data_IF_090999077008
#
_entry.id   IF_090999077008
#
_cell.length_a   1.000
_cell.length_b   1.000
_cell.length_c   1.000
_cell.angle_alpha   90.00
_cell.angle_beta   90.00
_cell.angle_gamma   90.00
#
_symmetry.space_group_name_H-M   'P 1'
#
loop_
_entity.id
_entity.type
_entity.pdbx_description
1 polymer ?
#
# COMPACT_ATOMS: atom_id res chain seq x y z
N UNK A 1 -13.31 18.71 5.31
CA UNK A 1 -13.25 17.55 5.13
C UNK A 1 -14.46 16.53 4.35
N UNK A 2 -14.34 16.23 3.63
CA UNK A 2 -15.69 15.50 2.96
C UNK A 2 -15.95 13.90 4.18
N UNK A 3 -17.22 13.98 4.48
CA UNK A 3 -16.89 12.24 5.41
C UNK A 3 -18.06 11.62 4.66
N UNK A 4 -17.14 10.31 3.76
CA UNK A 4 -17.82 9.31 3.12
C UNK A 4 -18.80 8.27 3.97
N UNK A 5 -19.82 7.29 4.15
CA UNK A 5 -20.56 6.86 4.50
C UNK A 5 -19.53 5.68 4.62
N UNK A 6 -18.82 5.04 3.52
CA UNK A 6 -18.22 3.86 3.97
C UNK A 6 -16.61 4.30 3.45
N UNK A 7 -15.41 3.88 3.26
CA UNK A 7 -14.54 3.67 2.48
C UNK A 7 -14.39 3.62 0.88
N UNK A 8 -14.03 5.08 -0.06
CA UNK A 8 -13.81 4.80 -1.08
C UNK A 8 -12.74 3.42 -1.21
N UNK A 9 -11.39 3.36 -1.13
CA UNK A 9 -10.90 2.44 -1.18
C UNK A 9 -10.47 1.60 -0.21
N UNK A 10 -10.81 0.19 -0.44
CA UNK A 10 -10.12 -1.02 0.74
C UNK A 10 -9.09 -1.73 0.33
N UNK A 11 -8.24 -2.28 1.09
CA UNK A 11 -7.16 -3.00 1.03
C UNK A 11 -7.76 -4.09 1.67
N UNK A 12 -7.42 -5.10 1.54
CA UNK A 12 -8.01 -6.40 2.11
C UNK A 12 -6.70 -7.39 1.37
N UNK A 13 -5.43 -7.86 2.46
CA UNK A 13 -4.52 -8.76 2.72
C UNK A 13 -5.28 -9.95 3.14
N UNK A 14 -5.21 -10.81 2.08
CA UNK A 14 -5.01 -12.28 2.51
C UNK A 14 -3.89 -13.06 3.34
N UNK A 15 -2.90 -13.07 2.68
CA UNK A 15 -2.14 -13.07 3.83
C UNK A 15 -1.61 -11.63 3.98
N UNK A 16 0.17 -11.58 4.84
CA UNK A 16 0.34 -10.73 5.57
C UNK A 16 1.58 -10.29 4.25
N UNK A 17 1.82 -9.62 3.94
CA UNK A 17 2.89 -8.84 2.93
C UNK A 17 3.96 -9.37 3.17
N UNK A 18 4.58 -10.39 2.40
CA UNK A 18 6.22 -10.80 2.51
C UNK A 18 7.28 -9.73 3.14
N UNK A 19 6.99 -8.84 3.41
CA UNK A 19 7.86 -7.30 3.77
C UNK A 19 7.66 -7.54 5.57
N UNK A 20 6.59 -7.69 5.82
CA UNK A 20 6.35 -7.76 7.04
C UNK A 20 6.36 -8.92 8.05
N UNK A 21 6.63 -9.66 7.00
CA UNK A 21 7.00 -11.51 7.75
C UNK A 21 7.92 -12.10 6.93
N UNK A 22 9.02 -11.65 6.68
CA UNK A 22 10.17 -12.48 5.37
C UNK A 22 10.50 -13.92 6.06
N UNK A 23 10.06 -14.27 5.30
CA UNK A 23 10.14 -15.84 5.30
C UNK A 23 9.42 -17.05 6.38
N UNK A 24 8.05 -16.15 6.09
CA UNK A 24 6.76 -17.14 7.02
C UNK A 24 5.89 -17.56 5.90
N UNK A 25 5.37 -19.14 6.39
CA UNK A 25 5.36 -19.78 5.59
C UNK A 25 3.54 -19.67 5.01
N UNK A 26 3.34 -19.23 3.66
CA UNK A 26 1.65 -18.03 3.57
C UNK A 26 0.64 -19.24 4.47
N UNK A 27 -0.23 -18.58 4.91
CA UNK A 27 -1.46 -18.08 6.03
C UNK A 27 -2.82 -18.20 4.86
N UNK A 28 -3.37 -19.32 5.16
CA UNK A 28 -4.88 -19.38 4.45
C UNK A 28 -5.98 -19.16 5.33
N UNK A 29 -6.27 -17.57 5.36
CA UNK A 29 -7.98 -17.27 6.28
C UNK A 29 -8.89 -18.62 5.83
N UNK A 30 -9.45 -18.75 7.63
CA UNK A 30 -10.50 -19.69 7.50
C UNK A 30 -11.79 -19.21 6.34
N UNK A 31 -12.48 -20.54 5.51
CA UNK A 31 -12.97 -20.24 4.57
C UNK A 31 -14.08 -19.00 5.18
N UNK A 32 -14.89 -19.09 6.49
CA UNK A 32 -15.73 -18.78 6.94
C UNK A 32 -15.36 -16.94 7.18
N UNK A 33 -14.21 -16.77 7.73
CA UNK A 33 -13.82 -15.55 7.64
C UNK A 33 -14.12 -14.89 6.02
N UNK A 34 -13.31 -15.43 5.20
CA UNK A 34 -12.88 -15.21 3.64
C UNK A 34 -14.97 -14.82 3.68
N UNK A 35 -15.09 -15.65 3.77
CA UNK A 35 -17.06 -15.00 3.40
C UNK A 35 -17.77 -13.63 4.11
N UNK A 36 -17.11 -13.65 5.54
CA UNK A 36 -17.76 -13.15 6.08
C UNK A 36 -17.01 -11.28 5.38
N UNK A 37 -15.99 -11.74 5.24
CA UNK A 37 -15.11 -10.25 4.83
C UNK A 37 -15.54 -9.98 3.61
N UNK A 38 -15.88 -10.76 2.62
CA UNK A 38 -16.12 -10.46 1.33
C UNK A 38 -17.68 -9.95 1.58
N UNK A 39 -18.31 -10.57 2.08
CA UNK A 39 -19.88 -10.16 2.00
C UNK A 39 -20.16 -8.67 2.60
N UNK A 40 -19.12 -8.17 3.40
CA UNK A 40 -19.34 -6.95 3.91
C UNK A 40 -18.14 -5.73 3.57
N UNK A 41 -17.35 -6.14 2.38
CA UNK A 41 -17.09 -5.58 0.98
C UNK A 41 -17.82 -5.14 0.17
N UNK A 42 -18.65 -5.88 0.08
CA UNK A 42 -19.93 -5.98 -0.74
C UNK A 42 -21.39 -4.56 -0.30
N UNK A 43 -21.44 -5.25 1.12
CA UNK A 43 -22.57 -4.63 1.74
C UNK A 43 -22.01 -2.96 1.84
N UNK A 44 -20.58 -2.69 1.69
CA UNK A 44 -20.12 -1.61 2.50
C UNK A 44 -20.31 -0.62 1.48
N UNK A 45 -20.41 -0.80 -0.18
CA UNK A 45 -20.38 -0.51 -0.91
C UNK A 45 -18.93 0.37 -1.70
N UNK A 46 -17.66 -0.56 -0.92
CA UNK A 46 -16.46 0.22 -1.37
C UNK A 46 -16.29 0.42 -2.95
N UNK A 47 -15.88 1.55 -3.19
CA UNK A 47 -15.46 1.66 -5.01
C UNK A 47 -14.57 0.97 -5.62
N UNK A 48 -13.19 1.10 -4.76
CA UNK A 48 -11.95 0.43 -5.28
C UNK A 48 -11.61 -0.88 -3.85
N UNK A 49 -11.43 -2.07 -4.56
CA UNK A 49 -11.09 -3.23 -3.72
C UNK A 49 -9.55 -3.71 -4.44
N UNK A 50 -8.72 -3.56 -3.04
CA UNK A 50 -7.47 -4.22 -3.53
C UNK A 50 -7.36 -5.43 -2.68
N UNK A 51 -6.68 -6.51 -3.58
CA UNK A 51 -6.85 -7.58 -2.63
C UNK A 51 -5.45 -8.09 -2.33
N UNK A 52 -4.72 -8.30 -1.23
CA UNK A 52 -3.34 -8.73 -1.30
C UNK A 52 -2.79 -9.73 -1.02
N UNK A 53 -1.88 -10.40 -1.91
CA UNK A 53 -1.57 -11.81 -1.34
C UNK A 53 -2.11 -12.96 -1.41
N UNK A 54 -3.11 -13.17 -2.21
CA UNK A 54 -3.92 -14.69 -2.67
C UNK A 54 -3.10 -15.43 -2.92
N UNK A 55 -3.16 -16.55 -2.66
CA UNK A 55 -2.53 -18.21 -2.72
C UNK A 55 -3.36 -18.41 -4.31
N UNK A 56 -1.99 -19.16 -4.80
CA UNK A 56 -2.38 -19.44 -5.99
C UNK A 56 -3.90 -20.22 -6.42
N UNK A 57 -3.99 -21.41 -5.46
CA UNK A 57 -5.26 -21.99 -4.65
C UNK A 57 -6.38 -21.14 -4.94
N UNK A 58 -6.43 -20.30 -4.23
CA UNK A 58 -7.98 -19.40 -3.88
C UNK A 58 -7.88 -18.79 -4.50
N UNK A 59 -7.32 -18.09 -5.65
CA UNK A 59 -7.39 -17.62 -7.12
C UNK A 59 -8.18 -18.83 -8.29
N UNK A 60 -7.00 -20.40 -8.41
CA UNK A 60 -7.87 -21.31 -9.23
C UNK A 60 -9.17 -22.02 -8.52
N UNK A 61 -9.08 -22.26 -7.30
CA UNK A 61 -10.80 -23.07 -6.75
C UNK A 61 -11.97 -21.94 -6.99
N UNK A 62 -12.06 -20.54 -7.21
CA UNK A 62 -13.04 -19.31 -7.25
C UNK A 62 -13.58 -19.08 -6.17
N UNK A 63 -12.96 -19.74 -5.10
CA UNK A 63 -12.83 -19.55 -3.63
C UNK A 63 -13.28 -17.80 -3.53
N UNK A 64 -12.09 -16.94 -3.83
CA UNK A 64 -12.30 -15.63 -3.72
C UNK A 64 -13.15 -14.76 -4.73
N UNK A 65 -13.06 -15.27 -5.79
CA UNK A 65 -14.76 -14.58 -6.54
C UNK A 65 -16.14 -15.10 -6.42
N UNK A 66 -16.19 -17.04 -5.18
CA UNK A 66 -17.21 -16.38 -4.45
C UNK A 66 -17.25 -15.59 -3.00
N UNK A 67 -16.21 -15.36 -2.54
CA UNK A 67 -16.50 -14.64 -1.55
C UNK A 67 -16.98 -12.88 -1.97
N UNK A 68 -16.17 -12.54 -2.93
CA UNK A 68 -16.77 -11.20 -3.64
C UNK A 68 -18.03 -10.91 -4.36
N UNK A 69 -18.47 -11.90 -4.29
CA UNK A 69 -19.90 -12.30 -5.51
C UNK A 69 -20.38 -10.65 -5.56
N UNK A 70 -20.95 -9.83 -6.37
CA UNK A 70 -21.61 -8.87 -5.98
C UNK A 70 -21.12 -7.63 -5.64
N UNK A 71 -19.59 -7.48 -5.91
CA UNK A 71 -18.92 -6.37 -5.93
C UNK A 71 -18.74 -5.74 -7.58
N UNK A 72 -19.43 -4.40 -7.19
CA UNK A 72 -19.18 -3.64 -8.19
C UNK A 72 -18.55 -2.47 -8.96
N UNK A 73 -17.55 -2.58 -7.79
CA UNK A 73 -16.39 -1.41 -7.91
C UNK A 73 -15.15 -2.13 -8.65
N UNK A 74 -13.83 -1.37 -8.66
CA UNK A 74 -12.60 -1.38 -9.53
C UNK A 74 -12.27 -2.46 -8.71
N UNK A 75 -11.65 -3.74 -8.92
CA UNK A 75 -10.57 -4.23 -8.61
C UNK A 75 -9.20 -5.00 -9.15
N UNK A 76 -8.43 -4.73 -7.88
CA UNK A 76 -6.95 -4.34 -8.33
C UNK A 76 -6.42 -6.14 -7.37
N UNK A 77 -5.53 -6.76 -8.04
CA UNK A 77 -4.11 -7.72 -7.28
C UNK A 77 -3.23 -7.64 -6.94
N UNK A 78 -2.45 -8.05 -5.59
CA UNK A 78 -1.11 -7.82 -5.41
C UNK A 78 -0.98 -9.55 -5.06
N UNK A 79 -0.10 -9.88 -5.73
CA UNK A 79 0.68 -11.10 -5.79
C UNK A 79 2.31 -11.36 -5.49
N UNK A 80 2.24 -12.46 -4.96
CA UNK A 80 3.52 -12.65 -4.66
C UNK A 80 4.41 -13.25 -5.90
N UNK A 81 5.83 -13.10 -5.89
CA UNK A 81 6.18 -14.21 -6.91
C UNK A 81 5.71 -15.41 -7.09
N UNK A 82 5.59 -15.92 -6.35
CA UNK A 82 5.70 -17.38 -6.11
C UNK A 82 4.61 -18.28 -5.83
N UNK A 83 3.40 -16.88 -6.01
CA UNK A 83 1.88 -17.19 -6.34
C UNK A 83 1.73 -17.05 -7.89
N UNK A 84 2.12 -16.40 -8.84
CA UNK A 84 2.53 -15.59 -10.03
C UNK A 84 3.08 -16.55 -10.84
N UNK A 85 4.21 -17.46 -10.24
CA UNK A 85 4.86 -18.55 -11.32
C UNK A 85 4.35 -20.27 -10.68
N UNK A 86 3.27 -20.08 -9.58
CA UNK A 86 2.70 -21.10 -9.66
C UNK A 86 1.64 -21.27 -10.68
N UNK A 87 1.03 -19.80 -11.15
CA UNK A 87 0.03 -19.93 -12.44
C UNK A 87 0.29 -20.12 -13.93
N UNK A 88 1.90 -20.06 -13.85
CA UNK A 88 2.03 -21.03 -14.81
C UNK A 88 1.53 -20.13 -16.54
N UNK A 89 0.90 -18.69 -16.47
CA UNK A 89 0.69 -18.61 -17.50
C UNK A 89 -1.27 -18.22 -17.23
N UNK A 90 -1.91 -19.17 -16.62
CA UNK A 90 -3.06 -19.25 -16.39
C UNK A 90 -3.31 -17.54 -15.50
N UNK A 91 -4.96 -16.93 -15.89
CA UNK A 91 -5.08 -15.93 -15.51
C UNK A 91 -6.54 -15.51 -14.81
N UNK A 92 -6.58 -16.87 -13.40
CA UNK A 92 -7.59 -16.81 -12.81
C UNK A 92 -8.27 -15.28 -12.41
N UNK A 93 -7.50 -14.25 -12.72
CA UNK A 93 -8.33 -12.89 -12.36
C UNK A 93 -8.68 -12.20 -13.38
N UNK A 94 -8.61 -12.61 -14.16
CA UNK A 94 -9.75 -12.32 -15.35
C UNK A 94 -11.08 -12.41 -15.17
N UNK A 95 -11.17 -13.96 -14.56
CA UNK A 95 -12.48 -14.60 -14.05
C UNK A 95 -13.24 -13.76 -12.83
N UNK A 96 -12.61 -12.73 -12.31
CA UNK A 96 -12.47 -11.97 -11.05
C UNK A 96 -12.82 -10.57 -11.66
N UNK A 97 -13.00 -10.11 -12.80
CA UNK A 97 -12.88 -9.10 -13.53
C UNK A 97 -11.79 -7.79 -12.97
N UNK A 98 -10.42 -8.51 -12.27
CA UNK A 98 -9.23 -7.44 -11.85
C UNK A 98 -8.97 -6.57 -13.20
N UNK A 99 -8.77 -5.37 -12.91
CA UNK A 99 -8.40 -4.56 -13.63
C UNK A 99 -6.84 -4.38 -13.39
N UNK A 100 -6.63 -4.16 -12.74
CA UNK A 100 -4.72 -4.47 -12.25
C UNK A 100 -4.20 -5.62 -11.16
N UNK A 101 -3.28 -6.22 -11.71
CA UNK A 101 -2.66 -7.31 -10.88
C UNK A 101 -0.95 -6.73 -10.80
N UNK A 102 -1.00 -6.66 -9.80
CA UNK A 102 0.59 -5.96 -9.11
C UNK A 102 1.09 -7.21 -8.64
N UNK A 103 2.77 -6.69 -9.09
CA UNK A 103 3.48 -8.49 -7.92
C UNK A 103 3.97 -7.51 -7.45
N UNK A 104 4.63 -8.02 -6.18
CA UNK A 104 5.39 -7.33 -5.13
C UNK A 104 6.54 -8.64 -5.35
N UNK A 105 7.49 -7.30 -5.83
CA UNK A 105 8.52 -7.73 -6.06
C UNK A 105 9.85 -7.43 -5.21
N UNK A 106 9.60 -7.35 -4.04
CA UNK A 106 10.28 -6.70 -2.51
C UNK A 106 10.82 -8.03 -2.07
N UNK A 107 10.44 -9.20 -2.48
CA UNK A 107 11.12 -10.38 -1.50
C UNK A 107 12.24 -10.73 -2.41
N UNK A 108 12.01 -10.46 -4.23
CA UNK A 108 13.21 -11.13 -4.82
C UNK A 108 14.21 -9.97 -5.34
N UNK A 109 14.17 -8.72 -4.71
CA UNK A 109 14.88 -7.77 -5.78
C UNK A 109 16.58 -8.03 -5.59
N UNK A 110 17.11 -9.07 -4.97
CA UNK A 110 18.19 -9.39 -5.30
C UNK A 110 18.55 -10.16 -6.78
N UNK A 111 17.13 -11.02 -6.55
CA UNK A 111 17.24 -12.09 -7.67
C UNK A 111 15.70 -12.57 -8.07
N UNK A 112 15.70 -12.07 -9.15
CA UNK A 112 14.65 -11.92 -9.89
C UNK A 112 14.47 -12.87 -11.07
N UNK A 113 13.09 -13.50 -10.76
CA UNK A 113 13.14 -14.37 -11.84
C UNK A 113 12.86 -14.11 -13.06
N UNK A 114 13.76 -14.27 -14.46
CA UNK A 114 13.47 -13.67 -15.65
C UNK A 114 12.35 -14.18 -16.50
N UNK A 115 11.31 -14.57 -16.15
CA UNK A 115 9.76 -14.31 -16.40
C UNK A 115 9.01 -13.76 -15.70
N UNK A 116 9.53 -13.06 -14.58
CA UNK A 116 8.87 -12.01 -13.63
C UNK A 116 9.37 -10.64 -13.89
N UNK A 117 10.36 -10.45 -14.59
CA UNK A 117 10.95 -9.33 -14.78
C UNK A 117 9.85 -8.48 -15.87
N UNK A 118 9.38 -8.87 -16.93
CA UNK A 118 8.27 -8.15 -17.68
C UNK A 118 7.10 -7.69 -17.54
N UNK A 119 7.11 -8.31 -15.77
CA UNK A 119 5.22 -8.54 -15.66
C UNK A 119 4.72 -6.82 -15.28
N UNK A 120 3.83 -6.41 -16.10
CA UNK A 120 3.81 -5.39 -16.37
C UNK A 120 3.49 -4.20 -14.93
N UNK A 121 2.89 -4.51 -14.34
CA UNK A 121 2.74 -3.37 -12.57
C UNK A 121 3.51 -4.56 -11.94
N UNK A 122 4.42 -3.95 -11.28
CA UNK A 122 5.68 -4.23 -10.31
C UNK A 122 5.39 -3.22 -9.02
N UNK A 123 5.36 -3.72 -7.62
CA UNK A 123 5.62 -3.43 -6.61
C UNK A 123 6.61 -3.58 -5.86
N UNK A 124 7.27 -2.74 -4.75
CA UNK A 124 8.74 -2.62 -4.00
C UNK A 124 8.17 -1.73 -3.09
N UNK A 125 8.36 -2.52 -1.77
CA UNK A 125 8.45 -1.40 -0.51
C UNK A 125 9.64 -1.27 -0.24
N UNK A 126 10.37 0.05 -0.17
CA UNK A 126 10.99 0.70 0.47
C UNK A 126 11.95 0.59 2.55
N UNK A 127 12.98 0.02 2.57
CA UNK A 127 13.66 0.22 3.62
C UNK A 127 14.91 0.57 3.37
N UNK A 128 15.44 1.12 4.50
CA UNK A 128 16.86 1.59 4.79
C UNK A 128 18.06 0.62 4.28
N UNK A 129 17.68 -0.57 4.24
CA UNK A 129 18.64 -1.74 3.75
C UNK A 129 18.22 -2.22 2.73
N UNK A 130 17.51 -1.65 1.46
CA UNK A 130 17.08 -2.18 0.60
C UNK A 130 16.95 -1.61 -0.77
N UNK A 131 17.21 -0.14 -0.12
CA UNK A 131 17.00 0.79 -1.32
C UNK A 131 18.05 0.55 -2.71
N UNK A 132 19.22 0.23 -2.74
CA UNK A 132 20.11 -0.13 -4.21
C UNK A 132 19.91 -1.35 -4.68
N UNK A 133 19.13 -2.63 -3.80
CA UNK A 133 18.80 -3.95 -4.73
C UNK A 133 17.53 -3.13 -5.76
N UNK A 134 16.56 -2.42 -4.64
CA UNK A 134 15.19 -2.02 -5.21
C UNK A 134 15.30 -1.21 -6.35
N UNK A 135 16.68 0.18 -6.25
CA UNK A 135 17.48 0.60 -7.78
C UNK A 135 17.04 -0.03 -8.97
N UNK A 136 17.69 -1.00 -8.29
CA UNK A 136 18.35 -1.80 -9.48
C UNK A 136 17.25 -3.04 -10.29
N UNK A 137 16.23 -3.54 -8.94
CA UNK A 137 15.39 -3.35 -9.74
C UNK A 137 14.30 -2.85 -10.96
N UNK A 138 13.96 -1.32 -10.26
CA UNK A 138 13.49 -0.76 -11.31
C UNK A 138 13.79 -0.52 -12.26
N UNK A 139 15.46 -0.38 -12.28
CA UNK A 139 16.21 -0.44 -13.78
C UNK A 139 15.58 -1.47 -14.59
N UNK A 140 15.83 -2.96 -14.04
CA UNK A 140 15.73 -4.12 -14.64
C UNK A 140 14.21 -3.74 -15.06
N UNK A 141 12.86 -3.68 -14.49
CA UNK A 141 11.48 -3.73 -14.47
C UNK A 141 11.44 -2.39 -15.97
N UNK A 142 11.79 -1.57 -15.63
CA UNK A 142 11.87 -0.29 -16.55
C UNK A 142 12.25 -1.21 -18.05
N UNK A 143 13.71 -1.54 -17.86
CA UNK A 143 14.09 -2.16 -19.10
C UNK A 143 13.63 -3.45 -19.85
N UNK A 144 12.81 -4.10 -18.91
CA UNK A 144 11.93 -5.12 -19.59
C UNK A 144 10.94 -4.74 -20.03
N UNK A 145 10.22 -3.48 -19.90
CA UNK A 145 9.00 -2.87 -20.50
C UNK A 145 7.69 -3.05 -19.30
N UNK A 146 8.03 -3.30 -18.12
CA UNK A 146 6.78 -2.74 -16.86
C UNK A 146 6.06 -1.46 -17.23
N UNK A 147 4.89 -1.42 -17.24
CA UNK A 147 4.01 -0.41 -17.82
C UNK A 147 3.88 0.60 -16.42
N UNK A 148 3.77 0.14 -15.48
CA UNK A 148 3.75 0.56 -13.90
C UNK A 148 4.74 0.13 -12.74
N UNK A 149 4.99 1.08 -11.81
CA UNK A 149 5.77 0.79 -10.57
C UNK A 149 4.78 1.55 -9.71
N UNK A 150 4.89 0.57 -8.74
CA UNK A 150 4.25 1.39 -6.86
C UNK A 150 5.21 0.97 -6.10
N UNK A 151 5.33 2.21 -5.43
CA UNK A 151 6.27 2.32 -3.95
C UNK A 151 5.31 2.68 -3.23
N UNK A 152 4.90 2.19 -2.25
CA UNK A 152 3.79 2.25 -1.01
C UNK A 152 4.47 2.04 0.01
N UNK A 153 3.97 2.63 1.37
CA UNK A 153 4.42 2.91 2.35
C UNK A 153 4.74 1.08 3.30
N UNK A 154 5.52 1.33 3.86
CA UNK A 154 5.49 -0.18 4.20
C UNK A 154 3.85 -0.21 5.44
N UNK A 155 3.93 -1.27 5.14
CA UNK A 155 2.47 -1.86 6.49
C UNK A 155 3.15 -1.76 7.91
N UNK A 156 2.09 -1.13 9.07
CA UNK A 156 3.24 -1.62 10.41
C UNK A 156 2.51 -2.85 11.13
N UNK A 157 3.21 -3.82 10.95
CA UNK A 157 2.93 -4.68 11.11
C UNK A 157 4.29 -5.82 11.23
N UNK A 158 4.14 -6.67 12.38
CA UNK A 158 5.22 -8.17 12.06
C UNK A 158 6.80 -7.47 12.29
N UNK A 159 7.26 -7.79 11.44
CA UNK A 159 8.83 -6.97 11.54
C UNK A 159 9.38 -5.70 11.44
N UNK A 160 8.07 -4.79 10.65
CA UNK A 160 8.15 -3.94 10.26
C UNK A 160 7.96 -3.24 11.14
N UNK A 161 6.85 -3.84 12.08
CA UNK A 161 6.65 -2.94 12.82
C UNK A 161 7.90 -3.06 14.58
N UNK A 162 8.37 -3.81 15.20
CA UNK A 162 9.53 -4.38 15.54
C UNK A 162 10.52 -3.29 15.57
N UNK A 163 10.81 -3.08 14.15
CA UNK A 163 11.98 -2.76 13.27
C UNK A 163 12.34 -1.21 12.94
N UNK A 164 10.58 -0.59 13.21
CA UNK A 164 10.17 0.67 12.42
C UNK A 164 11.32 1.85 12.02
N UNK A 165 11.86 2.02 13.47
CA UNK A 165 13.00 3.08 12.94
C UNK A 165 14.56 2.78 12.47
N UNK A 166 14.68 0.99 12.47
CA UNK A 166 16.11 1.25 12.18
C UNK A 166 15.62 1.05 10.28
N UNK A 167 14.72 0.42 10.10
CA UNK A 167 14.21 -0.06 8.59
C UNK A 167 13.79 1.53 7.36
N UNK A 168 13.48 2.38 8.79
CA UNK A 168 13.33 3.98 7.94
C UNK A 168 14.20 4.56 6.87
N UNK A 169 14.08 4.72 5.59
CA UNK A 169 14.96 5.38 5.00
C UNK A 169 15.22 6.55 5.30
N UNK A 170 16.29 7.23 5.23
CA UNK A 170 16.48 8.58 5.41
C UNK A 170 16.36 9.71 4.27
N UNK A 171 16.58 10.67 4.55
CA UNK A 171 15.81 11.97 3.33
C UNK A 171 16.96 11.79 2.93
N UNK A 172 18.29 11.83 3.40
CA UNK A 172 19.35 11.39 2.09
C UNK A 172 19.37 10.18 0.78
N UNK A 173 19.02 9.08 1.87
CA UNK A 173 18.52 7.98 0.58
C UNK A 173 17.91 7.81 -0.24
N UNK A 174 16.76 8.56 0.14
CA UNK A 174 15.61 8.64 -0.67
C UNK A 174 15.50 9.77 -2.04
N UNK A 175 16.53 10.83 -1.46
CA UNK A 175 16.97 11.81 -2.40
C UNK A 175 17.81 10.84 -3.59
N UNK A 176 19.07 10.30 -2.92
CA UNK A 176 19.43 9.49 -3.82
C UNK A 176 19.00 8.29 -4.81
N UNK A 177 17.74 7.99 -4.12
CA UNK A 177 17.08 6.99 -5.05
C UNK A 177 15.88 7.53 -6.01
N UNK A 178 15.51 8.62 -5.79
CA UNK A 178 15.05 9.81 -6.44
C UNK A 178 15.64 10.01 -7.65
N UNK A 179 17.18 10.04 -7.93
CA UNK A 179 18.15 10.52 -9.28
C UNK A 179 18.33 8.78 -9.34
N UNK A 180 18.44 8.04 -8.91
CA UNK A 180 18.66 6.89 -10.15
C UNK A 180 17.31 6.19 -10.34
N UNK A 181 15.93 6.53 -10.13
CA UNK A 181 14.85 6.53 -10.86
C UNK A 181 14.42 7.11 -11.55
N UNK A 182 14.52 8.59 -11.52
CA UNK A 182 14.88 9.43 -12.88
C UNK A 182 15.89 9.02 -13.77
N UNK A 183 16.92 8.54 -13.62
CA UNK A 183 18.00 8.19 -14.63
C UNK A 183 17.25 6.75 -15.68
N UNK A 184 16.82 5.53 -14.74
CA UNK A 184 15.61 4.81 -15.55
C UNK A 184 14.54 5.41 -16.03
N UNK A 185 13.72 6.27 -15.65
CA UNK A 185 12.97 6.65 -16.55
C UNK A 185 13.04 7.57 -17.52
N UNK A 186 14.28 8.33 -18.27
CA UNK A 186 14.50 9.11 -18.87
C UNK A 186 14.23 7.81 -20.20
N UNK A 187 14.74 7.25 -20.27
CA UNK A 187 14.17 6.28 -21.70
C UNK A 187 12.80 5.55 -21.66
N UNK A 188 12.14 5.68 -20.64
CA UNK A 188 10.60 5.34 -20.39
C UNK A 188 9.80 6.14 -19.72
N UNK A 189 9.70 7.37 -20.36
CA UNK A 189 9.19 8.71 -19.71
C UNK A 189 7.62 8.04 -19.99
N UNK A 190 6.87 6.98 -20.35
CA UNK A 190 5.47 5.95 -20.54
C UNK A 190 5.27 5.21 -18.90
N UNK A 191 5.77 5.32 -18.21
CA UNK A 191 5.97 4.12 -16.72
C UNK A 191 4.88 4.71 -15.69
N UNK A 192 3.87 4.47 -15.64
CA UNK A 192 3.27 5.18 -14.56
C UNK A 192 4.25 4.75 -13.40
N UNK A 193 4.94 5.66 -12.43
CA UNK A 193 4.99 5.81 -11.10
C UNK A 193 3.75 6.53 -10.46
N UNK A 194 3.48 5.43 -9.36
CA UNK A 194 3.03 5.45 -7.77
C UNK A 194 3.48 5.36 -6.60
N UNK A 195 3.74 6.86 -5.97
CA UNK A 195 4.90 6.66 -4.58
C UNK A 195 4.02 6.84 -3.62
N UNK A 196 3.63 6.22 -2.84
CA UNK A 196 3.04 6.80 -1.36
C UNK A 196 4.30 7.62 -0.72
N UNK A 197 5.46 7.32 -0.18
CA UNK A 197 6.35 8.21 0.40
C UNK A 197 6.33 9.49 0.18
N UNK A 198 6.19 10.41 0.60
CA UNK A 198 6.09 12.50 0.71
C UNK A 198 7.39 12.78 0.40
N UNK A 199 8.23 12.50 1.36
CA UNK A 199 9.61 12.23 0.98
C UNK A 199 10.35 12.05 -0.52
N UNK A 200 10.32 11.01 -0.98
CA UNK A 200 10.76 10.30 -2.00
C UNK A 200 9.74 10.86 -2.73
N UNK A 201 8.48 11.25 -3.18
CA UNK A 201 7.38 12.11 -3.68
C UNK A 201 8.01 13.43 -3.97
N UNK A 202 8.71 13.97 -3.51
CA UNK A 202 9.11 15.43 -3.49
C UNK A 202 10.70 15.74 -4.20
N UNK A 203 11.44 14.29 -3.34
CA UNK A 203 12.91 14.34 -4.13
C UNK A 203 12.51 13.72 -5.93
N UNK A 204 11.90 13.15 -5.82
CA UNK A 204 11.26 12.64 -7.82
C UNK A 204 10.89 14.21 -8.33
N UNK A 205 10.04 14.73 -8.00
CA UNK A 205 9.61 16.21 -8.47
C UNK A 205 10.93 17.22 -8.52
N UNK A 206 11.33 17.15 -7.43
CA UNK A 206 12.96 17.96 -7.95
C UNK A 206 13.84 18.06 -8.77
N UNK A 207 13.81 16.41 -9.05
CA UNK A 207 15.01 15.98 -10.19
C UNK A 207 13.99 16.03 -11.72
N UNK A 208 12.54 16.02 -11.72
CA UNK A 208 11.76 16.54 -13.15
C UNK A 208 10.67 15.65 -13.06
N UNK A 209 11.01 14.28 -12.51
CA UNK A 209 9.79 13.50 -12.20
C UNK A 209 8.84 13.32 -11.95
N UNK A 210 7.16 13.13 -12.30
CA UNK A 210 5.96 13.70 -11.74
C UNK A 210 5.33 12.89 -11.26
N UNK A 211 5.87 11.83 -10.33
CA UNK A 211 5.06 10.58 -9.47
C UNK A 211 3.43 10.64 -9.56
N UNK A 212 2.56 9.70 -9.97
CA UNK A 212 1.42 9.39 -9.45
C UNK A 212 1.15 9.51 -8.14
N UNK A 213 0.64 10.00 -7.36
CA UNK A 213 0.56 9.31 -5.73
C UNK A 213 -0.96 9.67 -5.83
N UNK A 214 -1.27 8.66 -4.66
CA UNK A 214 -2.81 8.18 -3.30
C UNK A 214 -2.66 9.99 -2.87
N UNK A 215 -2.07 10.37 -3.12
CA UNK A 215 -2.02 11.98 -2.65
C UNK A 215 -2.09 13.22 -3.11
N UNK A 216 -2.97 13.46 -3.95
CA UNK A 216 -2.93 14.54 -4.87
C UNK A 216 -2.51 15.56 -4.11
N UNK A 217 -1.74 16.50 -4.79
CA UNK A 217 -1.50 17.77 -3.84
C UNK A 217 -2.83 18.54 -2.93
N UNK A 218 -2.29 18.79 -1.75
CA UNK A 218 -3.74 18.90 -0.97
C UNK A 218 -4.64 18.01 -0.13
N UNK A 219 -4.38 16.74 -0.52
CA UNK A 219 -5.37 16.45 0.22
C UNK A 219 -4.68 15.19 1.13
N UNK A 220 -3.35 15.55 2.25
CA UNK A 220 -3.28 14.82 2.87
C UNK A 220 -3.18 13.74 3.25
N UNK A 221 -2.57 12.85 4.45
CA UNK A 221 -3.38 11.53 4.68
C UNK A 221 -4.92 11.16 4.68
N UNK A 222 -5.21 10.30 3.66
CA UNK A 222 -6.60 10.03 3.44
C UNK A 222 -6.96 8.47 4.55
N UNK A 223 -5.83 7.91 5.51
CA UNK A 223 -6.37 7.35 6.23
C UNK A 223 -7.99 7.29 7.07
N UNK A 224 -8.29 6.63 7.22
CA UNK A 224 -9.91 6.87 8.32
C UNK A 224 -10.75 7.47 6.97
N UNK A 225 -10.53 8.18 6.08
CA UNK A 225 -11.11 9.31 5.09
C UNK A 225 -11.82 8.48 3.76
N UNK A 226 -11.33 8.13 3.41
CA UNK A 226 -11.09 7.70 1.84
C UNK A 226 -10.43 6.13 1.98
N UNK A 227 -9.61 5.54 2.90
CA UNK A 227 -8.36 4.57 3.37
C UNK A 227 -8.86 3.23 3.95
N UNK A 228 -9.23 2.46 4.09
CA UNK A 228 -9.12 1.17 4.83
C UNK A 228 -8.51 -0.09 4.77
N UNK A 229 -7.95 -0.80 5.73
CA UNK A 229 -7.49 -2.03 5.59
C UNK A 229 -8.14 -2.92 6.13
N UNK A 230 -8.09 -4.21 5.99
CA UNK A 230 -8.33 -5.16 6.57
C UNK A 230 -7.38 -6.14 6.46
N UNK A 231 -6.51 -6.86 7.72
CA UNK A 231 -5.62 -7.80 7.85
C UNK A 231 -6.19 -9.04 7.71
N UNK A 232 -5.34 -10.14 7.33
CA UNK A 232 -5.60 -11.47 7.38
C UNK A 232 -6.17 -12.08 8.74
N UNK A 233 -6.45 -11.70 9.77
CA UNK A 233 -7.02 -11.85 10.53
C UNK A 233 -8.88 -11.38 10.87
N UNK A 234 -9.04 -10.29 9.54
CA UNK A 234 -9.77 -10.24 9.60
C UNK A 234 -10.21 -9.05 10.47
N UNK A 235 -9.39 -8.28 10.69
CA UNK A 235 -9.46 -6.48 11.32
C UNK A 235 -9.16 -5.81 10.83
N UNK A 236 -10.13 -4.37 11.38
CA UNK A 236 -10.53 -3.20 10.20
C UNK A 236 -9.77 -2.41 10.69
N UNK A 237 -8.57 -1.71 9.93
CA UNK A 237 -7.71 -0.32 10.29
C UNK A 237 -8.13 0.45 9.40
N UNK A 238 -7.71 1.88 9.63
CA UNK A 238 -8.07 3.06 8.67
C UNK A 238 -6.94 2.51 7.70
N UNK A 239 -5.84 1.83 8.25
CA UNK A 239 -4.55 2.21 6.67
C UNK A 239 -3.60 0.91 7.36
N UNK A 240 -3.04 0.30 6.41
CA UNK A 240 -1.84 -0.59 6.97
C UNK A 240 -0.12 0.00 7.69
N UNK A 241 -0.72 1.43 7.24
CA UNK A 241 0.35 2.11 8.21
C UNK A 241 -0.05 2.75 9.56
N UNK A 242 -1.00 2.27 9.97
CA UNK A 242 -1.70 2.98 11.25
C UNK A 242 -2.09 1.78 11.97
N UNK A 243 -1.25 1.17 12.88
CA UNK A 243 -1.76 -0.11 13.14
C UNK A 243 -2.89 -0.20 14.51
N UNK A 244 -3.75 0.86 14.66
CA UNK A 244 -5.04 0.81 15.19
C UNK A 244 -6.12 0.19 15.47
N UNK A 245 -6.94 -1.01 15.64
CA UNK A 245 -7.60 -1.78 14.95
C UNK A 245 -8.86 -0.61 15.93
N UNK A 246 -9.91 -1.07 14.51
CA UNK A 246 -10.99 -0.14 14.49
C UNK A 246 -12.21 -1.51 14.81
N UNK A 247 -12.56 -2.71 14.49
CA UNK A 247 -13.02 -3.45 14.54
C UNK A 247 -12.67 -5.06 14.00
N UNK A 248 -13.38 -5.87 14.08
CA UNK A 248 -13.25 -7.12 13.98
C UNK A 248 -13.95 -7.07 12.82
N UNK A 249 -14.36 -7.69 11.81
CA UNK A 249 -14.97 -7.99 10.74
C UNK A 249 -16.24 -8.72 11.31
N UNK A 250 -17.11 -8.05 11.05
CA UNK A 250 -18.29 -9.09 11.02
C UNK A 250 -19.71 -8.44 10.38
N UNK A 251 -20.88 -9.04 10.53
CA UNK A 251 -21.98 -8.29 10.04
C UNK A 251 -22.32 -6.71 10.47
N UNK A 252 -22.09 -5.44 9.44
CA UNK A 252 -22.25 -4.44 9.49
C UNK A 252 -20.87 -3.75 9.87
N UNK A 253 -20.05 -4.61 10.35
CA UNK A 253 -18.81 -3.97 11.46
C UNK A 253 -18.48 -2.75 10.47
N UNK A 254 -18.02 -2.89 9.03
CA UNK A 254 -17.07 -1.69 8.28
C UNK A 254 -18.17 -0.63 8.39
N UNK A 255 -19.07 -0.37 7.84
CA UNK A 255 -19.89 0.75 8.19
C UNK A 255 -20.31 1.41 9.49
N UNK A 256 -20.25 0.70 10.40
CA UNK A 256 -20.38 0.78 12.17
C UNK A 256 -19.08 1.33 12.79
N UNK A 257 -17.74 0.77 11.88
CA UNK A 257 -16.64 1.10 12.76
C UNK A 257 -16.58 2.48 11.81
N UNK A 258 -16.83 2.72 10.60
CA UNK A 258 -16.62 4.18 10.03
C UNK A 258 -17.52 5.12 10.80
N UNK A 259 -18.43 4.95 11.02
CA UNK A 259 -19.64 6.05 11.61
C UNK A 259 -18.95 5.96 12.72
N UNK A 260 -18.09 5.58 13.49
CA UNK A 260 -17.98 5.36 14.86
C UNK A 260 -16.99 6.53 15.67
N UNK A 261 -17.31 6.68 16.96
CA UNK A 261 -16.26 7.28 17.57
C UNK A 261 -14.70 6.91 17.38
N UNK A 262 -14.26 5.86 17.85
CA UNK A 262 -13.17 5.19 17.53
C UNK A 262 -12.15 6.02 16.17
N UNK A 263 -13.02 5.74 15.09
CA UNK A 263 -12.50 6.23 14.19
C UNK A 263 -12.49 8.10 13.59
N UNK A 264 -13.76 8.78 14.58
CA UNK A 264 -13.64 9.68 14.55
C UNK A 264 -12.20 11.02 14.98
N UNK A 265 -12.11 10.24 16.39
CA UNK A 265 -10.77 10.25 17.68
C UNK A 265 -9.46 10.24 16.31
N UNK A 266 -9.42 9.38 15.25
CA UNK A 266 -8.02 8.86 14.73
C UNK A 266 -8.02 10.15 13.42
N UNK A 267 -9.65 10.53 12.86
CA UNK A 267 -9.47 11.69 12.01
C UNK A 267 -9.70 12.63 12.69
N UNK A 268 -9.41 12.94 14.01
CA UNK A 268 -9.14 14.61 14.82
C UNK A 268 -7.62 14.20 14.77
N UNK A 269 -6.98 13.18 15.33
CA UNK A 269 -5.52 12.99 15.14
C UNK A 269 -4.48 13.18 14.26
N UNK A 270 -5.56 12.58 12.88
CA UNK A 270 -4.58 12.78 11.62
C UNK A 270 -4.43 14.15 11.11
N UNK A 271 -5.82 14.75 11.15
CA UNK A 271 -6.41 16.02 10.33
C UNK A 271 -5.21 17.51 11.31
N UNK A 272 -4.58 17.10 12.75
CA UNK A 272 -3.70 17.87 13.27
C UNK A 272 -2.24 17.91 12.30
N UNK A 273 -2.14 19.26 12.00
CA UNK A 273 -1.11 19.83 11.25
C UNK A 273 0.20 19.73 12.40
N UNK A 274 1.32 18.95 12.45
CA UNK A 274 2.45 19.32 13.24
C UNK A 274 3.00 21.05 13.48
N UNK A 275 3.40 21.41 14.44
CA UNK A 275 4.15 22.63 14.60
C UNK A 275 5.21 22.72 13.89
N UNK A 276 6.36 22.09 13.70
CA UNK A 276 6.74 21.64 13.04
C UNK A 276 6.92 22.33 11.37
N UNK A 277 5.59 22.04 11.25
CA UNK A 277 5.32 22.37 9.81
C UNK A 277 4.99 23.82 9.88
N UNK A 278 4.88 24.59 10.23
CA UNK A 278 4.80 26.02 10.33
C UNK A 278 5.56 27.00 9.67
N UNK A 279 4.66 27.68 8.37
CA UNK A 279 5.60 28.00 7.28
C UNK A 279 6.73 27.32 6.64
N UNK A 280 6.34 25.85 6.55
CA UNK A 280 7.37 25.03 5.44
C UNK A 280 6.06 24.77 4.06
N UNK A 281 7.01 25.32 3.13
CA UNK A 281 6.57 25.37 1.40
C UNK A 281 5.46 24.57 1.46
N UNK A 282 5.93 23.31 1.58
CA UNK A 282 5.16 21.45 1.49
C UNK A 282 3.98 21.32 2.19
N UNK A 283 3.59 22.34 2.88
CA UNK A 283 2.99 22.40 4.44
C UNK A 283 1.55 21.82 3.43
N UNK A 284 0.46 22.56 2.56
CA UNK A 284 -0.52 22.71 1.90
C UNK A 284 -1.01 21.54 1.09
N UNK A 285 0.49 20.53 0.78
CA UNK A 285 0.28 19.48 0.08
C UNK A 285 0.77 18.38 1.20
N UNK A 286 1.45 18.61 1.91
CA UNK A 286 2.13 17.42 3.06
C UNK A 286 1.34 17.43 3.67
N UNK A 287 1.28 18.01 4.68
CA UNK A 287 0.39 18.23 5.67
C UNK A 287 0.89 17.15 7.30
N UNK A 288 2.08 17.25 7.10
CA UNK A 288 3.28 16.63 7.84
C UNK A 288 3.58 14.93 7.44
N UNK A 289 3.29 14.45 6.01
CA UNK A 289 3.59 13.30 5.93
C UNK A 289 2.57 12.53 6.44
N UNK A 290 3.47 11.37 6.51
CA UNK A 290 2.70 9.56 6.73
C UNK A 290 1.94 9.93 8.01
N UNK A 291 0.95 10.33 8.41
CA UNK A 291 0.37 10.38 9.85
C UNK A 291 0.22 8.98 10.48
N UNK A 292 0.16 7.86 10.03
CA UNK A 292 0.69 6.93 10.92
C UNK A 292 1.70 6.46 11.36
N UNK A 293 2.87 6.51 10.26
CA UNK A 293 4.36 6.31 10.64
C UNK A 293 4.84 7.45 11.98
N UNK A 294 3.95 8.76 11.68
CA UNK A 294 4.47 9.78 12.45
C UNK A 294 4.13 9.32 13.80
N UNK A 295 2.89 8.65 13.90
CA UNK A 295 1.98 8.51 15.32
C UNK A 295 2.52 7.88 15.88
N UNK A 296 3.20 6.73 15.16
CA UNK A 296 3.59 5.58 15.66
C UNK A 296 5.00 5.65 16.12
N UNK A 297 6.31 6.30 15.21
CA UNK A 297 7.54 6.45 15.70
C UNK A 297 7.32 7.56 16.98
N UNK A 298 6.49 8.43 17.15
CA UNK A 298 6.27 9.29 17.98
C UNK A 298 5.39 9.02 19.39
N UNK A 299 4.24 8.52 18.96
CA UNK A 299 3.44 8.47 19.90
C UNK A 299 2.56 9.19 20.16
N UNK A 300 2.51 10.07 19.15
CA UNK A 300 1.58 11.32 18.95
C UNK A 300 0.99 11.66 17.92
N UNK A 301 0.11 12.87 17.79
CA UNK A 301 0.17 13.34 16.47
C UNK A 301 0.82 14.85 16.43
N UNK A 302 1.47 15.27 17.08
CA UNK A 302 2.09 16.44 16.89
C UNK A 302 3.59 15.75 16.52
N UNK A 303 4.15 15.18 16.02
CA UNK A 303 5.40 15.01 14.84
C UNK A 303 4.82 14.54 13.38
N UNK A 304 6.34 15.02 12.25
CA UNK A 304 6.03 15.09 11.35
C UNK A 304 6.26 13.24 10.83
N UNK A 305 6.05 12.99 9.51
CA UNK A 305 6.30 11.93 9.61
C UNK A 305 7.79 12.11 9.06
N UNK A 306 8.93 10.20 8.97
CA UNK A 306 9.97 9.96 9.60
C UNK A 306 10.44 10.40 8.16
N UNK A 307 9.62 10.64 6.87
CA UNK A 307 10.24 10.75 5.57
C UNK A 307 10.17 12.47 5.60
N UNK A 308 10.25 13.10 6.50
CA UNK A 308 10.16 14.60 6.30
C UNK A 308 11.25 15.62 5.81
N UNK A 309 11.64 16.42 4.45
CA UNK A 309 12.63 16.74 3.99
C UNK A 309 12.77 17.93 4.41
N UNK A 310 12.35 18.24 5.06
CA UNK A 310 12.53 19.85 5.60
C UNK A 310 14.08 19.72 6.65
N UNK A 311 14.57 20.82 6.38
CA UNK A 311 15.85 21.31 6.68
C UNK A 311 16.39 21.52 8.07
#
# INVERSE_FOLDING_TARGET
>A
MKKYAAPLRLTWDWDWPPVAHPGAPPRRPAPELVRAIGAEIVRARVLMLEIGYPDAQALLSGELTAAIEGFEGSLSLVLTPTAAATLAGEKPWEALGAEDVWLDMTPCVGTIPRQLEAWPAQRFYLTAGNLDAVSAAIERAVASGASAISLPNLPLFGDVLREAESITPSVGQLTGLAGRIAVALRERPAVDLHVHHYGLWQALRAVGVHPHGEGSPGAGCQAGNALAYIDPAGILYSCASLPVPLARVSDGAITEAWGGPGLAALREGIARIPEACAGCPSEPTCRGGCRGWAHYLAMNWHSTGPDCIRP
#
